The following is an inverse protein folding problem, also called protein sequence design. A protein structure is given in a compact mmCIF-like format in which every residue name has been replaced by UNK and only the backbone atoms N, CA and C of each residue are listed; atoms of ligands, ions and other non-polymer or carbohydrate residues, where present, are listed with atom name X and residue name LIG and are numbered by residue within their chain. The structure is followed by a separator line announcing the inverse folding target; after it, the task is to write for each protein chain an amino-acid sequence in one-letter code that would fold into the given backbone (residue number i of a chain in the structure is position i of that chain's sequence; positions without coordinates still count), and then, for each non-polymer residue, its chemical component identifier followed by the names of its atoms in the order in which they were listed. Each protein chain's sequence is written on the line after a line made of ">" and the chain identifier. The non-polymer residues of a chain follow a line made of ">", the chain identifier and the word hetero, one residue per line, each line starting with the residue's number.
data_IF_773021200350
#
_entry.id   IF_773021200350
#
_cell.length_a   1.000
_cell.length_b   1.000
_cell.length_c   1.000
_cell.angle_alpha   90.00
_cell.angle_beta   90.00
_cell.angle_gamma   90.00
#
_symmetry.space_group_name_H-M   'P 1'
#
loop_
_entity.id
_entity.type
_entity.pdbx_description
1 polymer ?
#
# COMPACT_ATOMS: atom_id res chain seq x y z
N UNK A 1 4.10 -3.48 -22.99
CA UNK A 1 5.63 -4.04 -22.22
C UNK A 1 5.47 -5.18 -21.89
N UNK A 2 6.83 -6.54 -22.18
CA UNK A 2 6.28 -7.42 -21.79
C UNK A 2 6.74 -7.82 -19.67
N UNK A 3 5.42 -8.17 -19.23
CA UNK A 3 5.84 -8.33 -17.61
C UNK A 3 6.53 -9.28 -17.27
N UNK A 4 7.77 -9.01 -16.55
CA UNK A 4 8.67 -10.21 -16.14
C UNK A 4 7.93 -10.69 -14.81
N UNK A 5 7.71 -11.70 -14.43
CA UNK A 5 6.83 -12.25 -13.02
C UNK A 5 8.27 -13.03 -12.13
N UNK A 6 8.50 -12.33 -10.71
CA UNK A 6 9.38 -13.19 -9.92
C UNK A 6 8.00 -13.19 -8.94
N UNK A 7 8.52 -14.72 -8.29
CA UNK A 7 8.17 -15.02 -6.95
C UNK A 7 8.72 -15.52 -5.93
N UNK A 8 7.85 -14.86 -5.10
CA UNK A 8 8.72 -15.18 -3.34
C UNK A 8 7.41 -15.22 -2.42
N UNK A 9 7.93 -16.05 -1.66
CA UNK A 9 7.21 -17.44 -0.54
C UNK A 9 6.95 -16.38 1.02
N UNK A 10 6.00 -15.77 1.21
CA UNK A 10 5.92 -15.52 2.62
C UNK A 10 6.18 -16.72 3.75
N UNK A 11 6.77 -16.18 4.70
CA UNK A 11 6.32 -17.20 5.99
C UNK A 11 4.75 -17.38 6.46
N UNK A 12 4.17 -18.31 6.81
CA UNK A 12 2.95 -18.85 7.53
C UNK A 12 3.03 -18.92 8.68
N UNK A 13 2.05 -18.13 9.14
CA UNK A 13 1.90 -18.28 11.00
C UNK A 13 0.08 -18.25 11.38
N UNK A 14 -0.29 -18.23 12.38
CA UNK A 14 -1.45 -18.55 12.70
C UNK A 14 -1.67 -17.16 13.22
N UNK A 15 -2.91 -16.42 12.52
CA UNK A 15 -3.23 -15.29 12.69
C UNK A 15 -3.53 -14.68 14.08
N UNK A 16 -3.37 -15.94 15.09
CA UNK A 16 -3.34 -15.82 16.47
C UNK A 16 -1.65 -15.36 17.10
N UNK A 17 -0.94 -15.76 16.22
CA UNK A 17 0.17 -15.50 16.35
C UNK A 17 1.27 -14.32 16.38
N UNK A 18 0.32 -14.23 15.09
CA UNK A 18 0.35 -12.89 14.21
C UNK A 18 0.16 -11.73 15.72
N UNK A 19 -1.23 -11.41 15.78
CA UNK A 19 -2.32 -11.12 16.40
C UNK A 19 -1.12 -10.88 18.07
N UNK A 20 -1.02 -11.93 18.11
CA UNK A 20 -0.24 -11.86 20.20
C UNK A 20 1.42 -11.45 19.59
N UNK A 21 1.65 -11.41 18.42
CA UNK A 21 3.36 -10.71 18.38
C UNK A 21 2.79 -9.46 18.17
N UNK A 22 2.13 -8.43 16.78
CA UNK A 22 1.52 -7.22 17.56
C UNK A 22 1.67 -7.00 18.04
N UNK A 23 0.34 -7.27 19.40
CA UNK A 23 0.60 -6.68 20.52
C UNK A 23 1.18 -6.67 21.39
N UNK A 24 1.99 -7.91 21.56
CA UNK A 24 2.95 -7.38 22.54
C UNK A 24 4.09 -6.47 22.22
N UNK A 25 4.73 -6.00 21.04
CA UNK A 25 5.21 -4.68 20.32
C UNK A 25 4.55 -3.40 20.17
N UNK A 26 3.13 -3.33 19.74
CA UNK A 26 2.31 -2.57 19.91
C UNK A 26 2.69 -1.76 21.32
N UNK A 27 2.55 -2.52 22.38
CA UNK A 27 2.15 -1.91 23.71
C UNK A 27 3.19 -1.50 23.96
N UNK A 28 4.38 -1.72 23.34
CA UNK A 28 5.82 -0.96 23.89
C UNK A 28 5.64 0.51 23.57
N UNK A 29 4.60 1.01 22.31
CA UNK A 29 4.82 2.18 21.65
C UNK A 29 3.68 3.42 21.52
N UNK A 30 2.27 2.71 22.05
CA UNK A 30 1.05 2.84 22.30
C UNK A 30 0.54 2.75 23.65
N UNK A 31 -0.46 3.51 24.38
CA UNK A 31 -0.79 3.37 25.55
C UNK A 31 -2.05 2.26 26.06
N UNK A 32 -3.10 2.44 24.51
CA UNK A 32 -4.08 1.36 24.69
C UNK A 32 -3.89 0.80 23.39
N UNK A 33 -3.89 -0.79 23.42
CA UNK A 33 -3.83 -1.42 22.17
C UNK A 33 -4.54 -2.82 22.46
N UNK A 34 -5.91 -3.06 21.71
CA UNK A 34 -6.13 -4.09 21.50
C UNK A 34 -5.79 -4.76 19.84
N UNK A 35 -5.00 -6.23 20.06
CA UNK A 35 -5.26 -6.68 19.03
C UNK A 35 -5.91 -8.02 19.34
N UNK A 36 -6.88 -8.59 18.26
CA UNK A 36 -7.70 -9.84 18.42
C UNK A 36 -8.21 -10.40 16.94
N UNK A 37 -8.20 -11.61 16.97
CA UNK A 37 -8.79 -11.85 15.62
C UNK A 37 -9.80 -11.97 15.57
N UNK A 38 -10.35 -11.84 14.63
CA UNK A 38 -12.71 -11.75 14.93
C UNK A 38 -12.92 -12.21 12.97
N UNK A 39 -13.73 -12.54 12.89
CA UNK A 39 -14.42 -12.40 11.85
C UNK A 39 -14.75 -10.91 11.05
N UNK A 40 -14.32 -11.30 10.21
CA UNK A 40 -14.59 -9.66 8.94
C UNK A 40 -16.18 -8.87 9.33
N UNK A 41 -15.76 -7.65 9.24
CA UNK A 41 -16.82 -6.94 9.48
C UNK A 41 -16.65 -6.68 8.11
N UNK A 42 -18.27 -6.67 7.63
CA UNK A 42 -19.14 -6.07 6.18
C UNK A 42 -18.05 -4.78 5.52
N UNK A 43 -16.79 -5.04 4.97
CA UNK A 43 -16.39 -4.00 4.11
C UNK A 43 -17.27 -2.96 3.29
N UNK A 44 -18.28 -3.15 2.96
CA UNK A 44 -18.90 -2.46 1.75
C UNK A 44 -19.50 -0.71 2.96
N UNK A 45 -19.57 -1.55 4.24
CA UNK A 45 -20.02 -0.87 4.98
C UNK A 45 -18.77 0.41 5.57
N UNK A 46 -17.98 0.21 4.94
CA UNK A 46 -16.47 0.63 4.82
C UNK A 46 -16.23 1.35 3.81
N UNK A 47 -17.01 1.87 3.01
CA UNK A 47 -16.84 1.95 1.12
C UNK A 47 -15.81 0.80 0.30
N UNK A 48 -15.77 -0.19 0.80
CA UNK A 48 -15.03 -1.23 0.07
C UNK A 48 -15.93 -1.98 -1.13
N UNK A 49 -16.05 -2.02 -2.18
CA UNK A 49 -16.90 -3.02 -3.29
C UNK A 49 -16.88 -4.16 -2.89
N UNK A 50 -16.16 -4.71 -1.95
CA UNK A 50 -16.09 -5.93 -1.40
C UNK A 50 -16.76 -6.38 -0.20
N UNK A 51 -16.96 -7.43 0.42
CA UNK A 51 -17.46 -7.50 2.05
C UNK A 51 -16.13 -7.84 2.60
N UNK A 52 -15.21 -8.38 2.12
CA UNK A 52 -14.29 -9.33 3.35
C UNK A 52 -12.76 -9.16 2.17
N UNK A 53 -12.02 -9.28 2.80
CA UNK A 53 -10.15 -9.51 2.21
C UNK A 53 -9.77 -10.59 2.07
N UNK A 54 -10.99 -11.80 2.68
CA UNK A 54 -9.93 -13.18 2.56
C UNK A 54 -10.04 -13.92 1.42
N UNK A 55 -9.42 -15.22 0.87
CA UNK A 55 -9.59 -16.24 -0.08
C UNK A 55 -8.36 -16.02 -1.22
N UNK A 56 -7.69 -16.72 -1.46
CA UNK A 56 -6.88 -17.03 -2.68
C UNK A 56 -5.90 -15.37 -2.53
N UNK A 57 -4.78 -15.66 -1.34
CA UNK A 57 -4.45 -14.15 -1.11
C UNK A 57 -2.69 -14.02 -1.99
N UNK A 58 -2.83 -12.61 -2.45
CA UNK A 58 -1.54 -12.59 -2.87
C UNK A 58 -1.20 -11.31 -2.91
N UNK A 59 -0.18 -10.79 -3.09
CA UNK A 59 0.92 -9.45 -2.82
C UNK A 59 1.74 -9.48 -4.05
N UNK A 60 1.41 -8.44 -4.47
CA UNK A 60 2.40 -7.77 -5.87
C UNK A 60 3.03 -6.39 -5.60
N UNK A 61 4.51 -6.10 -5.67
CA UNK A 61 5.14 -5.13 -6.02
C UNK A 61 5.19 -5.11 -7.51
N UNK A 62 4.79 -3.84 -7.95
CA UNK A 62 4.60 -3.69 -9.89
C UNK A 62 5.05 -2.58 -10.21
N UNK A 63 6.67 -2.60 -10.87
CA UNK A 63 7.19 -1.69 -11.10
C UNK A 63 8.68 -1.32 -10.10
N UNK A 64 8.38 -0.29 -9.54
CA UNK A 64 9.30 0.53 -8.66
C UNK A 64 10.12 1.82 -8.53
N UNK A 65 10.68 2.40 -7.10
CA UNK A 65 11.56 3.30 -7.77
C UNK A 65 11.86 3.93 -8.78
N UNK A 66 12.99 3.42 -9.33
CA UNK A 66 13.61 4.05 -10.67
C UNK A 66 12.52 4.10 -11.64
N UNK A 67 11.56 3.52 -11.48
CA UNK A 67 10.27 3.97 -12.43
C UNK A 67 10.01 5.39 -12.22
N UNK A 68 9.70 5.74 -11.50
CA UNK A 68 9.34 6.68 -11.00
C UNK A 68 9.98 8.31 -10.78
N UNK A 69 11.43 8.02 -10.81
CA UNK A 69 12.40 8.96 -11.61
C UNK A 69 12.97 8.88 -12.90
N UNK A 70 12.36 8.01 -13.85
CA UNK A 70 12.83 7.98 -15.15
C UNK A 70 11.69 8.51 -16.30
N UNK A 71 11.95 9.54 -16.54
CA UNK A 71 10.95 10.24 -17.67
C UNK A 71 10.65 9.12 -18.66
N UNK A 72 11.60 8.42 -19.13
CA UNK A 72 11.82 7.62 -19.71
C UNK A 72 10.36 6.68 -19.65
N UNK A 73 10.22 6.35 -18.37
CA UNK A 73 9.29 5.39 -17.83
C UNK A 73 7.90 6.08 -18.08
N UNK A 74 7.49 6.98 -18.37
CA UNK A 74 6.76 7.45 -18.70
C UNK A 74 5.08 6.67 -19.58
N UNK A 75 5.86 5.48 -20.55
CA UNK A 75 4.66 5.05 -21.26
C UNK A 75 4.77 3.88 -20.24
N UNK A 76 5.03 2.96 -19.08
CA UNK A 76 4.99 2.06 -18.42
C UNK A 76 3.31 2.21 -17.87
N UNK A 77 2.42 1.51 -18.34
CA UNK A 77 1.59 0.77 -18.05
C UNK A 77 1.38 -0.35 -17.51
N UNK A 78 0.76 -0.39 -16.31
CA UNK A 78 -0.13 -1.80 -15.61
C UNK A 78 -0.91 -1.69 -15.17
N UNK A 79 -1.95 -2.91 -16.06
CA UNK A 79 -3.14 -3.30 -15.79
C UNK A 79 -3.71 -4.55 -14.71
N UNK A 80 -4.48 -3.78 -14.36
CA UNK A 80 -5.12 -5.02 -12.83
C UNK A 80 -5.43 -6.03 -13.42
N UNK A 81 -6.21 -6.31 -14.55
CA UNK A 81 -6.73 -7.46 -14.79
C UNK A 81 -5.87 -8.18 -15.71
N UNK A 82 -4.89 -7.41 -16.72
CA UNK A 82 -3.87 -8.14 -16.84
C UNK A 82 -2.84 -9.05 -16.00
N UNK A 83 -2.44 -7.96 -14.62
CA UNK A 83 -1.80 -8.75 -13.58
C UNK A 83 -2.61 -9.64 -12.86
N UNK A 84 -3.89 -9.56 -12.91
CA UNK A 84 -4.67 -10.98 -12.15
C UNK A 84 -4.83 -11.93 -12.76
N UNK A 85 -4.83 -11.64 -14.41
CA UNK A 85 -4.93 -13.29 -15.04
C UNK A 85 -3.03 -13.72 -14.99
N UNK A 86 -1.87 -12.82 -14.73
CA UNK A 86 -0.87 -13.27 -14.81
C UNK A 86 -0.58 -13.90 -13.94
N UNK A 87 -1.46 -14.22 -12.27
CA UNK A 87 -1.14 -14.54 -10.98
C UNK A 87 -2.17 -15.66 -10.67
N UNK A 88 -3.04 -15.61 -11.71
CA UNK A 88 -4.00 -17.05 -11.48
C UNK A 88 -5.55 -16.29 -10.62
N UNK A 89 -5.41 -14.86 -10.63
CA UNK A 89 -6.43 -14.18 -9.54
C UNK A 89 -7.70 -13.38 -10.38
N UNK A 90 -8.17 -14.54 -11.90
CA UNK A 90 -8.93 -12.98 -12.80
C UNK A 90 -10.06 -12.70 -12.09
N UNK A 91 -10.50 -13.24 -11.26
CA UNK A 91 -11.80 -12.96 -10.26
C UNK A 91 -11.55 -12.57 -8.84
N UNK A 92 -11.14 -11.46 -8.58
CA UNK A 92 -10.76 -11.25 -7.18
C UNK A 92 -11.47 -9.46 -6.99
N UNK A 93 -10.45 -9.04 -5.66
CA UNK A 93 -10.63 -7.91 -4.98
C UNK A 93 -9.29 -7.33 -4.96
N UNK A 94 -8.98 -6.36 -5.79
CA UNK A 94 -7.55 -5.87 -5.58
C UNK A 94 -7.35 -4.55 -4.34
N UNK A 95 -6.83 -4.04 -3.87
CA UNK A 95 -6.73 -3.04 -2.85
C UNK A 95 -5.15 -3.07 -2.71
N UNK A 96 -5.17 -1.36 -2.49
CA UNK A 96 -3.43 -1.14 -2.44
C UNK A 96 -3.41 0.49 -2.98
N UNK A 97 -1.98 0.60 -3.35
CA UNK A 97 -1.69 1.95 -3.47
C UNK A 97 -0.94 1.70 -4.78
N UNK A 98 -0.77 2.79 -5.63
CA UNK A 98 0.07 3.00 -6.77
C UNK A 98 0.34 4.24 -6.60
N UNK A 99 1.46 4.57 -7.50
CA UNK A 99 2.02 5.89 -7.67
C UNK A 99 2.57 6.13 -8.63
N UNK A 100 3.14 7.30 -9.32
CA UNK A 100 4.24 7.70 -10.60
C UNK A 100 3.49 8.01 -11.58
N UNK A 101 4.41 8.05 -12.60
CA UNK A 101 3.76 8.27 -14.42
C UNK A 101 2.20 7.94 -14.74
N UNK A 102 1.52 8.82 -14.41
CA UNK A 102 0.34 8.53 -14.77
C UNK A 102 0.05 9.47 -16.28
N UNK A 103 0.51 10.11 -16.31
CA UNK A 103 0.98 10.53 -18.33
C UNK A 103 1.02 9.78 -18.91
N UNK A 104 1.27 8.40 -18.74
CA UNK A 104 0.31 7.37 -20.48
C UNK A 104 -0.99 6.89 -20.39
N UNK A 105 -2.09 7.79 -19.31
CA UNK A 105 -3.38 7.27 -19.18
C UNK A 105 -3.82 8.70 -19.42
N UNK A 106 -3.84 9.79 -18.54
CA UNK A 106 -4.61 11.11 -18.48
C UNK A 106 -3.49 12.19 -18.74
N UNK A 107 -2.15 11.92 -19.02
CA UNK A 107 -1.09 13.26 -18.35
C UNK A 107 -0.93 13.36 -17.48
N UNK A 108 -1.35 12.83 -16.18
CA UNK A 108 -0.86 13.43 -15.30
C UNK A 108 -0.33 12.75 -14.01
N UNK A 109 0.33 12.71 -13.48
CA UNK A 109 1.03 12.18 -11.95
C UNK A 109 0.36 12.01 -10.62
N UNK A 110 0.55 11.44 -9.81
CA UNK A 110 -0.21 11.45 -8.57
C UNK A 110 -0.50 10.33 -7.92
N UNK A 111 -0.82 10.18 -7.13
CA UNK A 111 -0.88 9.12 -5.86
C UNK A 111 -2.87 8.23 -5.73
N UNK A 112 -2.39 7.21 -6.17
CA UNK A 112 -3.58 5.96 -6.64
C UNK A 112 -4.13 5.31 -5.45
N UNK A 113 -5.11 5.45 -5.00
CA UNK A 113 -5.58 4.22 -4.27
C UNK A 113 -6.25 3.65 -4.84
N UNK A 114 -5.75 2.12 -5.17
CA UNK A 114 -6.29 1.15 -5.77
C UNK A 114 -8.16 0.51 -4.98
N UNK A 115 -8.59 0.04 -5.67
CA UNK A 115 -10.27 0.23 -4.70
C UNK A 115 -11.09 -0.65 -5.83
N UNK A 116 -10.54 -2.24 -6.11
CA UNK A 116 -11.41 -2.47 -7.16
C UNK A 116 -12.21 -3.87 -7.13
N UNK A 117 -13.26 -4.32 -7.62
CA UNK A 117 -13.87 -5.58 -7.50
C UNK A 117 -13.96 -5.95 -8.98
N UNK A 118 -12.68 -7.04 -9.17
CA UNK A 118 -12.53 -7.66 -10.49
C UNK A 118 -13.81 -8.82 -10.80
N UNK A 119 -14.57 -8.98 -9.77
CA UNK A 119 -15.68 -10.01 -9.87
C UNK A 119 -16.98 -9.60 -10.01
N UNK A 120 -17.46 -8.26 -9.38
CA UNK A 120 -18.26 -7.40 -9.79
C UNK A 120 -18.64 -6.87 -10.63
N UNK A 121 -17.23 -5.82 -11.10
CA UNK A 121 -16.58 -4.98 -12.06
C UNK A 121 -16.99 -3.62 -11.23
N UNK A 122 -16.76 -3.40 -10.09
CA UNK A 122 -17.21 -2.32 -9.19
C UNK A 122 -16.25 -1.55 -8.78
N UNK A 123 -15.39 -0.49 -9.16
CA UNK A 123 -14.43 0.19 -8.99
C UNK A 123 -14.82 1.57 -7.92
N UNK A 124 -14.02 1.13 -6.66
CA UNK A 124 -13.97 2.61 -5.76
C UNK A 124 -12.63 3.32 -6.16
N UNK A 125 -11.96 3.07 -6.19
CA UNK A 125 -10.91 3.78 -6.39
C UNK A 125 -10.71 5.23 -7.07
N UNK A 126 -9.68 6.02 -6.21
CA UNK A 126 -9.57 7.23 -6.59
C UNK A 126 -7.90 7.66 -6.57
N UNK A 127 -7.62 8.71 -7.26
CA UNK A 127 -6.43 9.44 -7.46
C UNK A 127 -6.28 10.66 -7.03
N UNK A 128 -5.36 11.34 -6.18
CA UNK A 128 -5.20 12.64 -5.82
C UNK A 128 -3.71 12.77 -6.29
N UNK A 129 -4.02 14.35 -7.10
CA UNK A 129 -3.38 15.03 -7.60
C UNK A 129 -3.07 16.23 -7.66
N UNK A 130 -1.91 16.88 -7.61
CA UNK A 130 -1.50 18.43 -6.83
C UNK A 130 -1.85 19.52 -8.18
N UNK A 131 -3.01 19.86 -7.46
CA UNK A 131 -3.50 21.43 -8.68
C UNK A 131 -1.73 22.39 -9.45
N UNK A 132 -2.08 23.37 -10.08
CA UNK A 132 -1.19 24.23 -10.34
C UNK A 132 -0.72 25.23 -8.86
N UNK A 133 -2.01 25.92 -8.24
CA UNK A 133 -1.61 26.22 -6.89
C UNK A 133 -1.91 25.08 -5.91
N UNK A 134 -1.51 24.30 -5.73
CA UNK A 134 -0.34 23.32 -5.17
C UNK A 134 -1.95 22.02 -4.10
N UNK A 135 -2.59 22.89 -4.66
CA UNK A 135 -3.81 22.13 -4.12
C UNK A 135 -4.01 20.66 -3.98
N UNK A 136 -4.19 19.77 -3.24
CA UNK A 136 -4.67 18.51 -3.44
C UNK A 136 -6.03 18.33 -4.24
N UNK A 137 -6.25 17.80 -5.36
CA UNK A 137 -7.31 17.34 -6.00
C UNK A 137 -8.02 15.81 -5.78
N UNK A 138 -8.53 15.75 -5.74
CA UNK A 138 -9.24 13.95 -5.26
C UNK A 138 -10.54 13.38 -6.55
N UNK A 139 -10.11 12.88 -6.81
CA UNK A 139 -11.11 12.25 -8.54
C UNK A 139 -11.22 10.57 -8.48
N UNK A 140 -12.31 10.79 -8.60
CA UNK A 140 -12.70 8.85 -8.97
C UNK A 140 -12.18 8.66 -9.96
N UNK A 141 -11.73 7.38 -9.69
CA UNK A 141 -10.26 6.93 -10.88
C UNK A 141 -10.87 5.09 -11.63
N UNK A 142 -11.42 5.23 -12.96
CA UNK A 142 -11.83 3.83 -13.49
C UNK A 142 -11.08 3.04 -14.13
N UNK A 143 -9.87 3.77 -14.72
CA UNK A 143 -9.09 3.06 -15.42
C UNK A 143 -8.44 1.86 -15.71
N UNK A 144 -8.53 1.42 -14.40
CA UNK A 144 -7.32 -0.16 -13.71
C UNK A 144 -6.00 -0.12 -14.31
N UNK A 145 -5.60 1.11 -14.15
CA UNK A 145 -4.17 1.11 -14.83
C UNK A 145 -3.28 1.98 -13.75
N UNK A 146 -2.25 1.65 -14.05
CA UNK A 146 -1.31 2.98 -13.13
C UNK A 146 0.07 2.49 -13.89
N UNK A 147 0.88 3.75 -13.14
CA UNK A 147 2.29 3.89 -13.83
C UNK A 147 3.22 3.69 -12.81
N UNK A 148 4.80 4.01 -12.93
CA UNK A 148 5.59 3.78 -12.05
C UNK A 148 5.68 2.67 -11.25
N UNK A 149 4.85 2.65 -9.99
CA UNK A 149 4.99 1.34 -9.01
C UNK A 149 3.31 1.64 -7.85
N UNK A 150 3.37 0.42 -7.87
CA UNK A 150 1.98 -0.33 -7.64
C UNK A 150 1.87 -1.34 -6.21
N UNK A 151 1.41 -1.40 -5.21
CA UNK A 151 1.47 -2.39 -4.45
C UNK A 151 0.14 -2.85 -3.71
N UNK A 152 -0.10 -4.01 -4.28
CA UNK A 152 -1.57 -4.71 -4.82
C UNK A 152 -1.71 -5.82 -3.73
N UNK A 153 -2.89 -6.38 -3.32
CA UNK A 153 -3.32 -7.22 -2.68
C UNK A 153 -4.56 -7.65 -3.68
N UNK A 154 -4.51 -8.68 -3.02
CA UNK A 154 -5.45 -9.06 -4.59
C UNK A 154 -5.58 -10.93 -3.67
N UNK A 155 -7.18 -10.62 -3.74
CA UNK A 155 -8.02 -11.36 -2.80
C UNK A 155 -9.67 -12.17 -3.26
N UNK A 156 -10.09 -13.19 -2.88
CA UNK A 156 -11.39 -13.54 -3.30
C UNK A 156 -12.61 -12.62 -3.31
N UNK A 157 -12.54 -11.30 -2.26
CA UNK A 157 -13.04 -10.65 -1.69
C UNK A 157 -14.00 -11.30 -0.49
N UNK A 158 -13.88 -12.69 -0.03
CA UNK A 158 -14.83 -13.22 0.84
C UNK A 158 -14.45 -12.57 2.28
N UNK A 159 -15.12 -12.64 3.10
CA UNK A 159 -15.59 -12.58 4.87
C UNK A 159 -14.56 -14.16 5.26
N UNK A 160 -13.86 -13.87 6.31
CA UNK A 160 -13.29 -14.90 6.69
C UNK A 160 -12.81 -14.31 8.34
N UNK A 161 -11.40 -14.79 8.77
CA UNK A 161 -10.94 -13.99 10.02
C UNK A 161 -10.37 -13.20 9.90
N UNK A 162 -9.50 -12.18 10.52
CA UNK A 162 -8.94 -11.23 9.93
C UNK A 162 -8.20 -10.64 11.75
N UNK A 163 -7.11 -10.08 11.48
CA UNK A 163 -6.99 -9.48 12.76
C UNK A 163 -7.06 -8.14 13.06
N UNK A 164 -8.30 -7.79 13.90
CA UNK A 164 -8.26 -6.59 13.77
C UNK A 164 -7.68 -5.53 15.01
N UNK A 165 -7.03 -4.44 14.49
CA UNK A 165 -6.36 -3.85 15.98
C UNK A 165 -6.68 -2.48 16.01
N UNK A 166 -6.66 -2.30 17.07
CA UNK A 166 -7.05 -0.79 17.57
C UNK A 166 -6.06 0.08 18.94
N UNK A 167 -5.51 1.18 18.14
CA UNK A 167 -4.08 1.69 18.90
C UNK A 167 -4.71 3.03 18.90
N UNK A 168 -4.62 3.97 20.53
CA UNK A 168 -4.00 5.42 20.70
C UNK A 168 -3.17 5.46 22.20
N UNK A 169 -3.10 6.68 21.60
CA UNK A 169 -1.55 7.41 22.41
C UNK A 169 -0.58 7.08 22.56
N UNK A 170 0.09 7.19 21.13
CA UNK A 170 1.26 7.14 21.43
C UNK A 170 2.37 7.67 22.54
N UNK A 171 3.02 6.84 22.84
CA UNK A 171 3.80 7.02 24.08
C UNK A 171 5.26 6.57 23.76
N UNK A 172 5.78 6.04 23.17
CA UNK A 172 7.08 5.27 22.31
C UNK A 172 7.60 6.42 21.37
N UNK A 173 8.79 6.19 20.80
CA UNK A 173 9.88 6.54 20.09
C UNK A 173 9.71 6.05 18.36
N UNK A 174 9.39 4.43 19.03
CA UNK A 174 9.94 3.77 17.26
C UNK A 174 9.16 4.25 15.89
N UNK A 175 9.67 4.88 15.24
CA UNK A 175 9.62 5.56 14.31
C UNK A 175 7.97 5.57 13.84
N UNK A 176 7.49 5.07 12.75
CA UNK A 176 6.08 5.54 12.35
C UNK A 176 5.22 4.22 12.98
N UNK A 177 3.91 4.04 12.48
CA UNK A 177 3.07 3.20 12.57
C UNK A 177 3.37 1.48 12.30
N UNK A 178 3.74 1.60 10.34
CA UNK A 178 4.24 0.68 9.79
C UNK A 178 5.64 0.21 10.43
N UNK A 179 6.40 0.64 10.56
CA UNK A 179 7.80 0.43 11.23
C UNK A 179 7.42 -0.28 12.97
N UNK A 180 7.00 0.49 13.68
CA UNK A 180 6.42 -0.34 14.79
C UNK A 180 5.63 -1.96 14.53
N UNK A 181 5.04 -1.96 13.64
CA UNK A 181 4.24 -3.38 12.92
C UNK A 181 5.29 -4.36 12.72
N UNK A 182 6.07 -4.04 11.66
CA UNK A 182 7.17 -4.60 11.23
C UNK A 182 8.17 -5.00 12.26
N UNK A 183 8.67 -4.11 13.56
CA UNK A 183 9.68 -4.48 14.60
C UNK A 183 8.85 -5.75 15.55
N UNK A 184 7.37 -5.11 15.82
CA UNK A 184 6.63 -6.03 16.47
C UNK A 184 6.71 -7.96 16.44
N UNK A 185 6.82 -7.88 14.09
CA UNK A 185 6.31 -9.03 13.86
C UNK A 185 7.72 -9.74 13.75
N UNK A 186 8.85 -8.85 13.77
CA UNK A 186 10.16 -9.35 13.42
C UNK A 186 10.54 -10.22 14.92
N UNK A 187 10.42 -9.43 15.66
CA UNK A 187 10.94 -9.69 17.03
C UNK A 187 10.01 -10.94 17.90
N UNK A 188 8.87 -10.75 17.87
CA UNK A 188 8.32 -11.54 18.74
C UNK A 188 7.88 -12.54 18.25
N UNK A 189 8.02 -12.92 17.03
CA UNK A 189 7.96 -13.89 16.47
C UNK A 189 9.36 -14.85 16.26
N UNK A 190 10.25 -13.91 16.32
CA UNK A 190 11.82 -14.60 15.77
C UNK A 190 12.22 -14.87 14.46
N UNK A 191 11.71 -14.02 13.94
CA UNK A 191 11.95 -14.49 12.39
C UNK A 191 13.32 -14.49 12.31
N UNK A 192 13.61 -15.27 11.25
CA UNK A 192 15.07 -15.47 10.74
C UNK A 192 15.27 -14.25 9.18
N UNK A 193 16.41 -14.11 9.11
CA UNK A 193 16.62 -13.36 7.98
C UNK A 193 16.10 -13.60 6.70
N UNK A 194 16.03 -15.08 6.15
CA UNK A 194 14.67 -15.22 5.08
C UNK A 194 13.24 -15.63 5.31
N UNK A 195 12.94 -15.57 6.54
CA UNK A 195 11.34 -15.78 6.94
C UNK A 195 11.05 -14.38 6.79
N UNK A 196 10.02 -13.34 6.16
CA UNK A 196 9.08 -12.54 5.71
C UNK A 196 7.81 -13.10 5.97
N UNK A 197 7.28 -11.85 6.57
CA UNK A 197 5.56 -11.90 6.89
C UNK A 197 5.39 -10.71 5.74
N UNK A 198 3.71 -10.81 5.15
CA UNK A 198 3.21 -9.89 4.71
C UNK A 198 1.93 -9.47 5.02
N UNK A 199 1.19 -8.30 5.25
CA UNK A 199 -0.07 -8.38 6.07
C UNK A 199 -0.88 -7.00 4.50
N UNK A 200 -1.72 -6.96 4.52
CA UNK A 200 -2.49 -6.68 4.10
C UNK A 200 -4.10 -5.85 4.62
N UNK A 201 -4.38 -4.82 4.34
CA UNK A 201 -5.51 -4.72 5.16
C UNK A 201 -6.10 -3.33 4.95
N UNK A 202 -7.02 -2.87 5.56
CA UNK A 202 -8.10 -1.43 5.46
C UNK A 202 -7.64 -0.99 6.66
N UNK A 203 -7.66 -0.25 6.83
CA UNK A 203 -7.34 0.82 8.07
C UNK A 203 -8.14 1.97 8.37
N UNK A 204 -8.28 2.70 9.28
CA UNK A 204 -9.23 4.06 9.86
C UNK A 204 -8.70 4.77 10.86
N UNK A 205 -7.96 5.78 10.63
CA UNK A 205 -8.13 7.24 11.22
C UNK A 205 -9.29 7.71 11.99
N UNK A 206 -9.74 7.38 12.98
CA UNK A 206 -10.70 8.16 14.16
C UNK A 206 -10.62 9.27 14.61
N UNK A 207 -9.44 9.62 15.20
CA UNK A 207 -9.21 10.77 15.73
C UNK A 207 -7.47 11.25 15.60
N UNK A 208 -7.41 12.45 15.38
CA UNK A 208 -6.14 12.95 15.45
C UNK A 208 -5.87 13.19 14.13
N UNK A 209 -4.46 13.38 13.44
CA UNK A 209 -4.36 14.04 12.10
C UNK A 209 -3.15 13.34 12.11
N UNK A 210 -2.82 13.68 10.27
CA UNK A 210 -1.67 12.90 9.48
C UNK A 210 -1.00 14.01 8.97
N UNK A 211 0.22 13.53 8.77
CA UNK A 211 0.61 14.33 7.42
C UNK A 211 0.63 13.69 6.08
N UNK A 212 0.18 13.66 5.50
CA UNK A 212 0.19 13.38 3.67
C UNK A 212 0.87 13.84 3.04
N UNK A 213 1.22 13.16 1.82
CA UNK A 213 1.70 13.78 0.42
C UNK A 213 1.17 13.11 -0.63
N UNK A 214 1.23 14.13 -1.74
CA UNK A 214 0.90 13.76 -3.42
C UNK A 214 2.39 13.85 -3.91
N UNK A 215 2.29 12.91 -5.03
CA UNK A 215 3.45 12.96 -6.09
C UNK A 215 2.85 14.44 -6.98
N UNK A 216 3.70 15.38 -7.15
CA UNK A 216 3.11 16.44 -8.21
C UNK A 216 3.49 15.78 -9.43
N UNK A 217 3.03 16.49 -10.59
CA UNK A 217 3.37 16.01 -12.16
C UNK A 217 4.65 16.00 -12.36
N UNK A 218 5.12 15.08 -13.21
CA UNK A 218 6.73 15.18 -14.17
C UNK A 218 6.59 16.65 -14.52
N UNK A 219 5.95 17.09 -15.01
CA UNK A 219 6.08 18.79 -15.56
C UNK A 219 6.49 20.09 -14.70
N UNK A 220 6.09 19.21 -13.54
CA UNK A 220 6.40 20.66 -12.74
C UNK A 220 7.40 20.17 -11.42
N UNK A 221 8.22 19.01 -11.94
CA UNK A 221 9.25 18.87 -11.34
C UNK A 221 10.71 19.10 -12.32
N UNK A 222 11.62 19.76 -11.32
CA UNK A 222 12.71 20.48 -12.11
C UNK A 222 13.67 19.43 -12.76
N UNK A 223 14.45 19.75 -14.08
CA UNK A 223 15.28 18.80 -14.65
C UNK A 223 16.44 18.00 -13.27
N UNK A 224 16.71 18.70 -12.87
CA UNK A 224 17.40 18.34 -11.66
C UNK A 224 17.47 17.38 -10.46
N UNK A 225 15.79 17.07 -10.73
CA UNK A 225 15.39 15.96 -9.51
C UNK A 225 15.58 14.64 -10.59
N UNK A 226 15.73 14.45 -11.49
CA UNK A 226 15.39 13.33 -12.18
C UNK A 226 16.36 13.02 -12.67
N UNK A 227 18.00 13.40 -11.95
CA UNK A 227 19.07 12.88 -12.00
C UNK A 227 19.31 11.78 -10.83
N UNK A 228 19.42 10.89 -10.79
CA UNK A 228 19.81 9.74 -9.69
C UNK A 228 20.87 10.25 -8.61
N UNK A 229 21.94 10.99 -8.95
CA UNK A 229 23.01 11.04 -8.80
C UNK A 229 22.80 12.08 -7.99
N UNK A 230 21.62 13.26 -8.12
CA UNK A 230 21.77 14.70 -7.94
C UNK A 230 20.54 14.58 -6.58
N UNK A 231 19.48 13.41 -6.65
CA UNK A 231 18.26 13.38 -5.89
C UNK A 231 18.88 13.13 -4.25
N UNK A 232 19.03 14.13 -3.82
CA UNK A 232 18.99 14.11 -2.32
C UNK A 232 18.15 13.23 -1.14
N UNK A 233 17.16 13.67 -1.59
CA UNK A 233 15.36 13.04 -0.86
C UNK A 233 14.55 12.76 -1.73
N UNK A 234 13.71 12.15 -1.63
CA UNK A 234 12.42 11.66 -2.52
C UNK A 234 11.32 12.88 -2.15
N UNK A 235 11.33 13.22 -0.59
CA UNK A 235 10.66 14.27 0.20
C UNK A 235 11.09 15.71 -0.27
N UNK A 236 12.25 15.99 -1.44
CA UNK A 236 12.55 17.15 -1.70
C UNK A 236 11.48 17.30 -3.10
N UNK A 237 10.93 16.90 -3.70
CA UNK A 237 9.72 16.76 -4.42
C UNK A 237 8.09 16.62 -4.55
N UNK A 238 7.93 15.70 -3.06
CA UNK A 238 6.65 15.73 -3.02
C UNK A 238 5.65 16.72 -2.52
N UNK A 239 4.88 16.92 -2.84
CA UNK A 239 3.71 18.44 -2.21
C UNK A 239 3.37 17.59 -0.75
N UNK A 240 3.67 18.38 0.29
CA UNK A 240 3.44 17.61 1.76
C UNK A 240 1.93 18.11 1.96
N UNK A 241 0.91 18.01 2.74
CA UNK A 241 -0.19 18.47 3.18
C UNK A 241 -0.44 18.32 4.15
N UNK A 242 -0.33 19.05 5.30
CA UNK A 242 -0.46 19.27 7.12
C UNK A 242 -1.59 20.13 7.28
N UNK A 243 -2.57 19.89 8.48
CA UNK A 243 -2.53 18.36 8.91
C UNK A 243 -3.99 17.44 8.19
N UNK A 244 -4.05 16.12 7.68
CA UNK A 244 -5.04 15.98 7.09
C UNK A 244 -5.42 15.14 8.56
N UNK A 245 -7.12 14.69 8.69
CA UNK A 245 -7.68 14.20 9.26
C UNK A 245 -9.08 15.13 10.22
N UNK A 246 -9.59 14.07 10.87
CA UNK A 246 -9.64 12.61 11.13
C UNK A 246 -10.92 12.20 10.14
N UNK A 247 -10.94 10.75 10.71
CA UNK A 247 -12.15 10.44 9.44
C UNK A 247 -11.38 10.07 8.34
N UNK A 248 -10.26 9.54 8.38
CA UNK A 248 -9.58 9.03 6.89
C UNK A 248 -9.71 7.16 6.83
N UNK A 249 -10.12 6.61 5.45
CA UNK A 249 -9.68 5.27 5.37
C UNK A 249 -8.16 5.36 4.34
N UNK A 250 -7.94 4.45 5.22
CA UNK A 250 -6.50 3.97 4.23
C UNK A 250 -6.75 2.23 4.13
N UNK A 251 -5.78 2.14 2.73
CA UNK A 251 -5.55 1.08 2.37
C UNK A 251 -3.94 0.63 2.55
N UNK A 252 -3.55 -0.15 3.02
CA UNK A 252 -1.99 -0.71 2.97
C UNK A 252 -2.07 -2.21 2.50
N UNK A 253 -0.43 -2.04 2.00
CA UNK A 253 0.25 -3.75 2.29
C UNK A 253 1.39 -3.49 2.95
N UNK A 254 2.08 -4.12 3.65
CA UNK A 254 3.43 -4.11 4.28
C UNK A 254 3.66 -5.59 4.61
N UNK A 255 4.85 -5.71 4.48
CA UNK A 255 5.81 -6.86 4.60
C UNK A 255 6.85 -6.62 5.34
N UNK A 256 7.84 -6.94 5.95
CA UNK A 256 8.64 -7.61 7.59
C UNK A 256 10.14 -7.17 6.67
N UNK A 257 9.74 -7.76 5.39
CA UNK A 257 10.96 -7.54 4.43
C UNK A 257 11.01 -8.33 3.13
N UNK A 258 12.26 -7.85 2.29
CA UNK A 258 12.40 -8.98 1.04
C UNK A 258 12.31 -9.93 0.91
N UNK A 259 11.03 -10.75 0.30
CA UNK A 259 10.73 -12.07 0.60
C UNK A 259 11.62 -13.17 -0.75
N UNK A 260 12.61 -11.75 -1.57
CA UNK A 260 13.39 -13.04 -2.63
C UNK A 260 15.18 -12.42 -1.59
N UNK A 261 15.31 -12.70 -0.42
CA UNK A 261 16.73 -11.95 -0.22
C UNK A 261 17.43 -10.74 -0.48
N UNK A 262 17.07 -10.18 -0.77
CA UNK A 262 17.23 -9.02 -1.56
C UNK A 262 17.99 -8.56 -3.02
N UNK A 263 17.41 -9.99 -3.54
CA UNK A 263 17.42 -10.39 -4.92
C UNK A 263 16.76 -9.22 -5.83
N UNK A 264 15.61 -8.62 -5.65
CA UNK A 264 14.82 -7.76 -6.46
C UNK A 264 14.84 -6.25 -5.89
N UNK A 265 15.85 -6.66 -4.24
CA UNK A 265 15.49 -5.57 -3.60
C UNK A 265 14.39 -4.61 -3.39
N UNK A 266 13.88 -5.25 -2.81
CA UNK A 266 11.52 -5.07 -2.65
C UNK A 266 12.26 -4.15 -1.36
N UNK A 267 12.24 -2.95 -1.32
CA UNK A 267 11.75 -2.39 0.40
C UNK A 267 10.01 -2.32 0.34
N UNK A 268 10.64 -2.35 1.72
CA UNK A 268 9.34 -1.81 2.78
C UNK A 268 8.76 -0.41 2.28
N UNK A 269 7.16 -0.87 1.70
CA UNK A 269 6.40 -0.10 1.34
C UNK A 269 5.33 0.76 2.54
#
# INVERSE_FOLDING_TARGET
>A
MQLKIEKGTFTNHSLEDIASALKKGLSENFKNVEVEVVDCPNLREWDCPSEGISGNQKIIDVGGEPYMHDPNFIGAEFDYEEISKMIGSEKSYALGAGSGAMSCLDGHCGELVINENLITDESRSIIARVSPDKKCIVEKYSARKHGGLGNIYYTDGKQGKVIKIKIKGRSGDQGSLPQAMRSSLSNNLNLKANEQIALAGVFRILEGKVRSHVQPDYKDIKHEYYDPKQMKCVKDFLQFYEPVGPKLQCYTVLWTGDPTGGELNLRES
#
